data_IF_965642802464
#
_entry.id   IF_965642802464
#
_cell.length_a   1.000
_cell.length_b   1.000
_cell.length_c   1.000
_cell.angle_alpha   90.00
_cell.angle_beta   90.00
_cell.angle_gamma   90.00
#
_symmetry.space_group_name_H-M   'P 1'
#
loop_
_entity.id
_entity.type
_entity.pdbx_description
1 polymer ?
#
# COMPACT_ATOMS: atom_id res chain seq x y z
N UNK A 1 -1.41 1.96 3.86
CA UNK A 1 -0.71 1.58 4.87
C UNK A 1 -1.89 1.23 5.52
N UNK A 2 -0.78 0.12 6.62
CA UNK A 2 -1.83 -0.70 7.66
C UNK A 2 -1.80 0.29 9.00
N UNK A 3 -3.46 0.95 9.11
CA UNK A 3 -3.90 1.23 10.26
C UNK A 3 -3.61 0.43 11.53
N UNK A 4 -2.88 0.93 12.40
CA UNK A 4 -2.41 -0.17 13.65
C UNK A 4 -3.10 -0.91 14.17
N UNK A 5 -4.74 -1.60 13.88
CA UNK A 5 -5.46 -2.20 13.49
C UNK A 5 -5.52 -3.35 13.33
N UNK A 6 -5.40 -3.22 11.97
CA UNK A 6 -5.31 -4.40 11.10
C UNK A 6 -6.42 -4.76 9.82
N UNK A 7 -6.74 -3.38 9.83
CA UNK A 7 -7.79 -2.85 8.51
C UNK A 7 -6.80 -3.35 7.32
N UNK A 8 -7.38 -3.37 6.63
CA UNK A 8 -6.61 -3.27 4.57
C UNK A 8 -7.74 -2.33 4.18
N UNK A 9 -7.06 -1.53 3.17
CA UNK A 9 -7.97 -0.79 2.60
C UNK A 9 -7.77 -1.22 1.04
N UNK A 10 -8.89 -1.37 0.39
CA UNK A 10 -8.54 -1.47 -1.21
C UNK A 10 -9.52 -0.82 -2.04
N UNK A 11 -9.16 -0.25 -3.03
CA UNK A 11 -9.81 0.65 -4.13
C UNK A 11 -9.60 -0.11 -5.78
N UNK A 12 -10.89 -0.32 -5.97
CA UNK A 12 -10.91 -1.09 -7.92
C UNK A 12 -11.52 -0.55 -8.50
N UNK A 13 -11.89 -0.20 -9.78
CA UNK A 13 -13.23 0.11 -10.02
C UNK A 13 -14.00 1.26 -9.79
N UNK A 14 -13.69 2.80 -8.36
CA UNK A 14 -14.06 3.43 -8.58
C UNK A 14 -14.76 2.66 -6.89
N UNK A 15 -14.53 1.58 -6.55
CA UNK A 15 -15.21 1.44 -5.39
C UNK A 15 -13.70 1.18 -4.24
N UNK A 16 -14.18 2.05 -2.98
CA UNK A 16 -13.31 1.61 -1.54
C UNK A 16 -14.37 0.98 -1.06
N UNK A 17 -13.06 -0.11 -0.28
CA UNK A 17 -13.48 -0.80 0.92
C UNK A 17 -12.49 -1.24 2.13
N UNK A 18 -12.78 -0.62 3.23
CA UNK A 18 -12.33 -1.38 4.23
C UNK A 18 -12.31 -2.51 4.56
N UNK A 19 -11.19 -3.37 5.08
CA UNK A 19 -11.27 -4.92 4.85
C UNK A 19 -11.00 -4.65 6.70
N UNK A 20 -11.36 -5.20 7.72
CA UNK A 20 -11.84 -5.85 9.40
C UNK A 20 -10.91 -7.12 9.13
N UNK A 21 -9.65 -7.08 8.98
CA UNK A 21 -8.93 -8.52 8.84
C UNK A 21 -8.83 -9.44 10.06
N UNK A 22 -8.73 -8.83 11.07
CA UNK A 22 -8.99 -9.68 12.31
C UNK A 22 -10.31 -10.45 12.84
N UNK A 23 -11.38 -10.08 11.40
CA UNK A 23 -12.90 -10.45 12.17
C UNK A 23 -12.53 -11.73 10.68
N UNK A 24 -12.17 -11.66 9.51
CA UNK A 24 -12.16 -12.52 8.37
C UNK A 24 -11.05 -13.15 7.90
N UNK A 25 -10.40 -13.17 8.77
CA UNK A 25 -8.82 -13.51 8.23
C UNK A 25 -9.09 -14.91 7.39
N UNK A 26 -10.20 -16.43 8.06
CA UNK A 26 -9.97 -17.55 8.21
C UNK A 26 -11.65 -17.73 7.22
N UNK A 27 -12.18 -16.74 6.86
CA UNK A 27 -13.03 -16.60 5.85
C UNK A 27 -12.84 -17.39 4.57
N UNK A 28 -14.03 -17.91 3.76
CA UNK A 28 -14.13 -17.92 2.23
C UNK A 28 -13.22 -16.87 1.45
N UNK A 29 -13.97 -15.63 1.87
CA UNK A 29 -14.00 -14.44 1.44
C UNK A 29 -12.41 -14.06 1.53
N UNK A 30 -12.09 -14.59 2.18
CA UNK A 30 -10.25 -13.77 2.44
C UNK A 30 -9.52 -14.94 1.37
N UNK A 31 -9.96 -16.22 0.98
CA UNK A 31 -8.85 -16.53 0.37
C UNK A 31 -8.88 -16.07 -1.35
N UNK A 32 -10.07 -15.50 -1.81
CA UNK A 32 -10.12 -15.02 -2.51
C UNK A 32 -9.88 -13.62 -3.18
N UNK A 33 -9.73 -13.17 -2.06
CA UNK A 33 -9.12 -11.80 -1.73
C UNK A 33 -7.80 -12.28 -2.12
N UNK A 34 -7.06 -12.94 -1.31
CA UNK A 34 -5.52 -13.52 -1.47
C UNK A 34 -5.15 -14.19 -2.96
N UNK A 35 -6.04 -14.40 -3.74
CA UNK A 35 -6.21 -14.77 -5.14
C UNK A 35 -5.96 -13.61 -5.99
N UNK A 36 -6.89 -12.94 -5.49
CA UNK A 36 -6.76 -11.42 -6.65
C UNK A 36 -5.44 -10.71 -6.35
N UNK A 37 -5.55 -10.64 -5.07
CA UNK A 37 -3.89 -9.65 -4.62
C UNK A 37 -2.54 -10.47 -4.95
N UNK A 38 -2.39 -11.53 -5.18
CA UNK A 38 -1.56 -12.56 -5.78
C UNK A 38 -1.72 -12.80 -7.44
N UNK A 39 -2.93 -12.02 -8.33
CA UNK A 39 -2.84 -12.34 -9.39
C UNK A 39 -2.05 -11.29 -10.32
N UNK A 40 -1.38 -12.00 -11.21
CA UNK A 40 -0.04 -10.98 -11.84
C UNK A 40 -0.69 -10.25 -12.59
N UNK A 41 -1.99 -10.29 -13.51
CA UNK A 41 -2.41 -9.50 -14.48
C UNK A 41 -3.13 -8.37 -13.31
N UNK A 42 -2.91 -8.17 -12.45
CA UNK A 42 -3.62 -6.60 -11.73
C UNK A 42 -2.54 -6.34 -10.76
N UNK A 43 -2.20 -4.92 -11.28
CA UNK A 43 -1.32 -4.41 -10.53
C UNK A 43 -1.79 -3.78 -9.04
N UNK A 44 -0.98 -4.04 -8.18
CA UNK A 44 -1.30 -3.60 -6.97
C UNK A 44 -0.78 -2.08 -6.46
N UNK A 45 -1.62 -1.05 -6.44
CA UNK A 45 -1.01 0.17 -5.82
C UNK A 45 -0.96 0.67 -4.08
N UNK A 46 0.29 0.69 -4.10
CA UNK A 46 0.95 1.16 -2.74
C UNK A 46 1.32 2.89 -2.26
N UNK A 47 1.89 2.85 -1.67
CA UNK A 47 2.21 4.19 -1.07
C UNK A 47 3.12 3.97 0.22
N UNK A 48 4.31 4.00 0.12
CA UNK A 48 5.43 3.29 1.01
C UNK A 48 5.23 1.76 1.73
N UNK A 49 4.48 0.90 0.84
CA UNK A 49 4.42 -0.61 0.94
C UNK A 49 5.14 -1.65 1.18
N UNK A 50 6.22 -1.12 2.04
CA UNK A 50 7.20 -2.58 1.95
C UNK A 50 6.74 -3.17 3.02
N UNK A 51 6.24 -2.85 4.34
CA UNK A 51 5.34 -3.73 5.49
C UNK A 51 4.64 -4.25 4.92
N UNK A 52 3.27 -3.21 4.17
CA UNK A 52 2.46 -4.18 3.34
C UNK A 52 2.84 -5.57 2.99
N UNK A 53 3.33 -5.01 1.43
CA UNK A 53 3.62 -6.49 0.79
C UNK A 53 4.24 -7.30 1.64
N UNK A 54 5.12 -7.50 2.98
CA UNK A 54 5.83 -8.27 4.09
C UNK A 54 4.42 -8.97 4.49
N UNK A 55 3.74 -8.20 4.83
CA UNK A 55 2.73 -9.05 5.64
C UNK A 55 1.51 -9.73 4.79
N UNK A 56 1.05 -9.52 3.44
CA UNK A 56 0.57 -10.22 2.42
C UNK A 56 1.26 -11.21 1.87
N UNK A 57 2.89 -10.78 1.55
CA UNK A 57 3.50 -12.52 1.13
C UNK A 57 3.80 -12.97 2.43
N UNK A 58 3.30 -12.99 3.70
CA UNK A 58 3.15 -14.24 4.83
C UNK A 58 1.80 -14.55 4.78
N UNK A 59 1.18 -14.21 4.77
CA UNK A 59 -0.65 -14.50 4.83
C UNK A 59 -1.00 -15.43 3.17
N UNK A 60 -0.32 -14.93 2.37
CA UNK A 60 -0.78 -15.18 0.70
C UNK A 60 0.65 -16.65 0.50
N UNK A 61 1.00 -16.49 1.36
CA UNK A 61 2.29 -17.46 0.87
C UNK A 61 3.27 -17.06 -0.71
N UNK A 62 2.98 -16.21 -0.60
CA UNK A 62 3.85 -15.56 -1.99
C UNK A 62 3.50 -14.27 -1.83
N UNK A 63 4.91 -13.40 -2.77
CA UNK A 63 4.64 -11.67 -3.03
C UNK A 63 3.52 -11.64 -3.83
N UNK A 64 2.67 -10.75 -3.48
CA UNK A 64 1.79 -9.79 -4.71
C UNK A 64 2.36 -9.28 -5.26
N UNK A 65 2.44 -9.15 -6.51
CA UNK A 65 3.46 -8.48 -8.05
C UNK A 65 1.99 -9.09 -8.95
N UNK A 66 2.69 -7.87 -9.91
CA UNK A 66 3.09 -6.65 -10.01
C UNK A 66 2.75 -5.72 -9.43
N UNK A 67 3.54 -4.69 -8.25
CA UNK A 67 3.33 -4.09 -7.99
C UNK A 67 3.58 -2.35 -8.04
N UNK A 68 3.19 -1.58 -7.39
CA UNK A 68 3.61 -0.06 -8.24
C UNK A 68 3.98 0.70 -6.60
N UNK A 69 4.84 1.07 -5.94
CA UNK A 69 5.18 2.25 -4.90
C UNK A 69 5.09 3.32 -5.64
N UNK A 70 4.08 4.46 -5.04
CA UNK A 70 3.85 5.94 -5.07
C UNK A 70 4.68 6.81 -4.35
N UNK A 71 5.43 6.20 -3.49
CA UNK A 71 6.31 7.20 -3.00
C UNK A 71 7.60 6.55 -3.47
N UNK A 72 8.34 5.70 -4.27
CA UNK A 72 9.12 5.82 -5.02
C UNK A 72 9.09 5.81 -5.81
N UNK A 73 8.28 5.81 -6.63
CA UNK A 73 7.74 6.83 -8.08
C UNK A 73 7.87 8.48 -8.00
N UNK A 74 7.31 8.80 -7.02
CA UNK A 74 7.34 9.95 -6.87
C UNK A 74 8.75 10.64 -6.37
N UNK A 75 9.53 9.73 -5.62
CA UNK A 75 11.00 9.99 -5.78
C UNK A 75 11.58 10.31 -6.84
N UNK A 76 11.49 9.82 -7.73
CA UNK A 76 12.16 9.56 -9.50
C UNK A 76 11.42 10.72 -10.08
N UNK A 77 10.27 11.02 -9.85
CA UNK A 77 9.80 12.20 -10.65
C UNK A 77 9.99 13.82 -9.39
N UNK A 78 10.69 13.59 -8.75
CA UNK A 78 11.18 14.88 -8.09
C UNK A 78 10.09 15.15 -6.73
N UNK A 79 8.86 14.70 -6.71
CA UNK A 79 8.48 15.37 -5.18
C UNK A 79 9.23 14.99 -3.86
N UNK A 80 10.40 14.15 -3.85
CA UNK A 80 11.50 14.34 -2.79
C UNK A 80 10.97 12.28 -2.41
N UNK A 81 12.57 12.56 -1.86
CA UNK A 81 12.57 10.89 -0.94
C UNK A 81 11.85 11.02 0.43
N UNK A 82 10.97 9.74 0.20
CA UNK A 82 10.51 9.48 1.53
C UNK A 82 8.79 10.41 1.43
N UNK A 83 8.60 11.15 0.60
CA UNK A 83 6.68 11.93 0.08
C UNK A 83 5.57 11.24 1.29
N UNK A 84 5.26 11.97 1.86
CA UNK A 84 3.80 11.47 2.85
C UNK A 84 3.29 11.60 1.74
N UNK A 85 2.36 10.34 2.28
CA UNK A 85 0.78 10.35 1.40
C UNK A 85 0.13 11.57 1.34
N UNK A 86 -0.04 12.23 2.21
CA UNK A 86 -1.15 13.59 2.51
C UNK A 86 -0.71 14.44 1.62
N UNK A 87 1.16 14.69 1.60
CA UNK A 87 1.84 15.74 0.39
C UNK A 87 1.59 15.31 -0.76
N UNK A 88 1.79 13.84 -1.21
CA UNK A 88 1.97 13.69 -2.53
C UNK A 88 0.32 14.16 -2.58
N UNK A 89 -0.91 13.80 -2.38
CA UNK A 89 -2.21 13.91 -2.59
C UNK A 89 -2.63 15.62 -2.76
N UNK A 90 -1.94 16.17 -1.88
CA UNK A 90 -2.10 17.75 -2.30
C UNK A 90 -1.11 18.13 -3.27
N UNK A 91 -0.45 17.81 -3.51
CA UNK A 91 0.45 18.36 -4.58
C UNK A 91 0.03 17.89 -5.98
N UNK A 92 -0.24 16.55 -6.03
CA UNK A 92 -1.15 16.11 -7.39
C UNK A 92 -2.13 16.41 -7.72
N UNK A 93 -3.16 17.03 -6.83
CA UNK A 93 -4.59 16.92 -6.56
C UNK A 93 -4.85 18.10 -6.14
N UNK A 94 -4.39 19.09 -5.17
CA UNK A 94 -4.66 19.83 -4.83
C UNK A 94 -5.55 19.67 -3.05
N UNK A 95 -6.04 18.45 -3.21
CA UNK A 95 -6.76 18.03 -1.67
C UNK A 95 -5.78 17.75 -0.65
N UNK A 96 -6.26 18.57 0.22
CA UNK A 96 -5.54 18.32 1.64
C UNK A 96 -6.39 17.28 2.64
N UNK A 97 -5.26 16.03 2.79
CA UNK A 97 -5.81 15.52 3.70
C UNK A 97 -5.99 15.67 5.28
N UNK A 98 -7.19 15.08 5.77
CA UNK A 98 -7.08 14.88 7.08
C UNK A 98 -6.34 14.53 7.89
N UNK A 99 -5.69 14.85 9.01
CA UNK A 99 -4.88 13.93 9.71
C UNK A 99 -5.55 14.28 11.11
N UNK A 100 -7.07 14.33 11.52
CA UNK A 100 -7.44 14.31 13.37
C UNK A 100 -7.30 13.10 13.63
N UNK A 101 -7.27 11.46 12.80
CA UNK A 101 -7.38 10.54 13.00
C UNK A 101 -6.42 9.59 13.10
N UNK A 102 -5.25 10.30 12.83
CA UNK A 102 -3.69 9.53 12.84
C UNK A 102 -3.28 8.74 14.45
N UNK A 103 -3.61 9.28 14.85
CA UNK A 103 -3.84 9.02 16.65
C UNK A 103 -4.79 8.40 17.66
N UNK A 104 -6.15 7.79 16.78
CA UNK A 104 -7.23 7.30 17.58
C UNK A 104 -7.01 5.66 17.78
N UNK A 105 -7.59 5.06 18.56
CA UNK A 105 -7.63 3.34 18.57
C UNK A 105 -8.17 2.91 17.83
N UNK A 106 -7.48 2.79 16.97
CA UNK A 106 -8.04 1.67 15.57
C UNK A 106 -8.30 0.07 16.23
N UNK A 107 -8.01 -0.30 17.55
CA UNK A 107 -8.43 -0.97 18.30
C UNK A 107 -9.63 -1.46 18.12
N UNK A 108 -10.14 -0.41 18.68
CA UNK A 108 -11.83 -0.14 19.37
C UNK A 108 -12.71 -0.78 17.73
N UNK A 109 -13.85 -1.51 18.32
CA UNK A 109 -15.02 -1.38 17.42
C UNK A 109 -16.46 -1.49 18.15
N UNK A 110 -17.46 -1.20 17.29
CA UNK A 110 -17.05 -0.89 15.78
C UNK A 110 -16.47 0.29 15.74
N UNK A 111 -16.05 0.52 14.32
CA UNK A 111 -14.78 1.85 14.15
C UNK A 111 -16.02 2.78 13.79
N UNK A 112 -15.56 4.24 14.29
CA UNK A 112 -16.32 5.17 14.37
C UNK A 112 -16.53 5.71 12.61
N UNK A 113 -17.40 6.89 12.16
CA UNK A 113 -18.02 6.70 10.54
C UNK A 113 -16.72 8.02 10.91
N UNK A 114 -15.96 8.41 11.23
CA UNK A 114 -15.08 9.21 10.69
C UNK A 114 -13.64 8.48 10.87
N UNK A 115 -13.58 7.31 11.30
CA UNK A 115 -12.57 6.70 11.36
C UNK A 115 -12.40 6.04 10.27
N UNK A 116 -13.96 5.57 9.45
CA UNK A 116 -13.77 4.82 8.05
C UNK A 116 -13.80 6.15 7.20
N UNK A 117 -13.94 7.02 6.92
CA UNK A 117 -14.24 8.01 5.78
C UNK A 117 -12.22 8.73 6.14
N UNK A 118 -12.08 8.41 7.11
CA UNK A 118 -10.40 8.47 7.49
C UNK A 118 -9.57 7.48 6.79
N UNK A 119 -10.09 6.46 7.01
CA UNK A 119 -9.30 5.31 6.53
C UNK A 119 -9.57 5.11 4.86
N UNK A 120 -10.65 5.66 4.46
CA UNK A 120 -11.45 5.08 2.93
C UNK A 120 -10.51 6.72 1.91
N UNK A 121 -10.05 7.26 2.78
CA UNK A 121 -8.81 8.56 2.23
C UNK A 121 -7.44 8.36 1.90
N UNK A 122 -7.24 6.99 2.80
CA UNK A 122 -5.70 6.03 2.28
C UNK A 122 -5.95 5.48 0.92
N UNK A 123 -7.15 5.42 0.52
CA UNK A 123 -7.39 4.66 -0.86
C UNK A 123 -7.58 5.53 -2.30
N UNK A 124 -8.69 6.01 -1.83
CA UNK A 124 -9.78 7.08 -2.69
C UNK A 124 -8.78 7.71 -3.51
N UNK A 125 -7.82 8.19 -2.87
CA UNK A 125 -6.55 9.17 -3.91
C UNK A 125 -5.22 8.74 -4.62
N UNK A 126 -5.57 7.43 -4.15
CA UNK A 126 -4.12 6.89 -4.75
C UNK A 126 -3.85 6.35 -6.14
N UNK A 127 -5.11 5.81 -6.69
CA UNK A 127 -5.30 5.85 -8.46
C UNK A 127 -4.88 6.43 -8.76
N UNK A 128 -5.59 7.97 -9.19
CA UNK A 128 -5.41 9.26 -9.64
C UNK A 128 -3.67 9.82 -9.53
N UNK A 129 -3.09 9.62 -8.27
CA UNK A 129 -2.06 9.82 -7.86
C UNK A 129 -0.74 8.57 -8.75
N UNK A 130 -1.44 7.43 -8.73
CA UNK A 130 -0.40 6.14 -9.64
C UNK A 130 -0.61 7.02 -11.03
N UNK A 131 -1.87 7.27 -11.52
CA UNK A 131 -2.09 7.68 -12.83
C UNK A 131 -0.84 8.62 -13.60
N UNK A 132 -1.17 10.29 -12.55
CA UNK A 132 -0.35 11.10 -12.19
C UNK A 132 1.22 11.18 -12.99
N UNK A 133 1.73 9.68 -11.71
CA UNK A 133 3.22 9.72 -11.61
C UNK A 133 3.32 8.74 -12.34
N UNK A 134 2.99 7.71 -13.63
CA UNK A 134 3.40 7.21 -14.54
C UNK A 134 3.37 7.79 -15.60
N UNK A 135 2.06 8.63 -15.99
CA UNK A 135 2.14 10.15 -16.88
C UNK A 135 3.98 10.67 -16.73
N UNK A 136 4.56 11.15 -15.49
CA UNK A 136 5.28 11.91 -15.57
C UNK A 136 6.47 11.26 -15.90
N UNK A 137 6.76 9.89 -15.07
CA UNK A 137 7.63 8.91 -15.12
C UNK A 137 7.56 8.75 -16.95
N UNK A 138 6.81 8.37 -17.47
CA UNK A 138 6.36 8.39 -19.19
C UNK A 138 7.13 9.27 -19.73
N UNK A 139 7.18 10.52 -19.60
CA UNK A 139 7.32 12.07 -20.32
C UNK A 139 8.73 12.02 -19.59
N UNK A 140 9.22 11.83 -18.45
CA UNK A 140 10.80 12.27 -18.47
C UNK A 140 11.36 10.88 -18.59
N UNK A 141 11.06 9.76 -19.19
CA UNK A 141 11.58 8.52 -19.86
C UNK A 141 12.24 7.68 -18.68
N UNK A 142 12.06 7.87 -17.01
CA UNK A 142 12.10 7.23 -16.13
C UNK A 142 11.33 6.47 -16.04
N UNK A 143 10.45 5.48 -16.47
CA UNK A 143 9.58 4.35 -16.59
C UNK A 143 10.57 2.77 -16.01
N UNK A 144 11.42 2.97 -16.84
CA UNK A 144 12.70 1.51 -16.62
C UNK A 144 13.28 1.74 -15.50
N UNK A 145 13.55 3.12 -14.58
CA UNK A 145 13.87 3.52 -13.55
C UNK A 145 13.39 3.33 -12.36
N UNK A 146 12.06 3.33 -12.71
CA UNK A 146 11.23 3.25 -11.50
C UNK A 146 10.69 1.23 -11.61
N UNK A 147 10.60 0.88 -12.07
CA UNK A 147 10.37 -0.64 -12.44
C UNK A 147 11.80 -1.36 -11.91
N UNK A 148 12.73 -1.02 -12.33
CA UNK A 148 14.21 -1.46 -11.77
C UNK A 148 14.17 -1.07 -10.03
N UNK A 149 13.64 -0.12 -9.37
CA UNK A 149 13.19 -0.31 -8.17
C UNK A 149 12.34 -1.07 -7.31
N UNK A 150 11.40 -1.16 -8.59
CA UNK A 150 10.26 -2.06 -7.75
C UNK A 150 11.03 -3.31 -7.63
N UNK A 151 11.77 -3.87 -8.40
CA UNK A 151 11.87 -5.04 -8.92
C UNK A 151 13.37 -5.41 -7.75
N UNK A 152 14.07 -4.49 -7.30
CA UNK A 152 15.01 -3.96 -6.11
C UNK A 152 13.97 -4.64 -4.71
N UNK A 153 13.14 -4.14 -4.91
CA UNK A 153 12.66 -4.12 -3.72
C UNK A 153 11.48 -5.56 -3.21
N UNK A 154 11.38 -6.08 -4.27
CA UNK A 154 10.82 -7.57 -4.72
C UNK A 154 11.86 -8.37 -4.24
N UNK A 155 13.50 -8.55 -4.97
CA UNK A 155 14.40 -9.45 -4.38
C UNK A 155 14.63 -9.07 -3.19
N UNK A 156 14.91 -8.12 -2.34
CA UNK A 156 15.20 -7.91 -1.07
C UNK A 156 14.10 -8.07 -0.28
N UNK A 157 12.33 -8.18 -0.59
CA UNK A 157 11.01 -8.67 0.25
C UNK A 157 11.71 -10.63 -0.07
N UNK A 158 11.72 -11.09 -1.22
CA UNK A 158 12.34 -12.55 -1.45
C UNK A 158 13.34 -12.90 -0.35
N UNK A 159 14.28 -12.45 -0.20
CA UNK A 159 15.03 -12.18 0.49
C UNK A 159 15.33 -13.27 1.96
N UNK A 160 14.67 -11.56 2.16
CA UNK A 160 13.85 -11.67 3.75
C UNK A 160 12.92 -12.86 4.31
N UNK A 161 11.86 -13.52 2.96
CA UNK A 161 11.27 -14.18 3.44
C UNK A 161 11.85 -16.02 3.47
N UNK A 162 13.20 -16.11 3.07
CA UNK A 162 14.12 -17.21 3.08
C UNK A 162 14.87 -17.54 4.67
N UNK A 163 15.11 -16.59 4.86
CA UNK A 163 15.59 -16.23 6.33
C UNK A 163 14.75 -16.02 7.71
N UNK A 164 13.95 -16.85 8.43
CA UNK A 164 13.30 -16.71 9.70
C UNK A 164 13.85 -16.60 10.58
N UNK A 165 15.13 -16.53 10.64
CA UNK A 165 16.29 -16.25 12.32
C UNK A 165 16.48 -14.53 12.19
N UNK A 166 16.32 -14.02 10.81
CA UNK A 166 16.92 -12.79 11.19
C UNK A 166 16.01 -12.02 11.62
N UNK A 167 14.70 -12.13 12.14
CA UNK A 167 13.01 -11.48 12.59
C UNK A 167 13.30 -11.17 13.81
N UNK A 168 13.95 -12.34 14.57
CA UNK A 168 14.14 -12.24 16.35
C UNK A 168 15.60 -11.16 16.39
N UNK A 169 16.03 -10.52 15.62
CA UNK A 169 17.56 -9.65 15.75
C UNK A 169 17.30 -8.53 15.91
N UNK A 170 16.09 -8.03 15.21
CA UNK A 170 15.64 -6.64 14.79
C UNK A 170 14.41 -6.24 15.86
N UNK A 171 14.00 -7.30 17.19
CA UNK A 171 13.18 -6.58 18.73
C UNK A 171 14.17 -6.45 19.41
N UNK A 172 15.05 -5.46 19.87
CA UNK A 172 15.94 -5.29 20.95
C UNK A 172 16.22 -3.97 20.71
#
# INVERSE_FOLDING_TARGET
GLGGGGEWLALAEGVAAVIDFPAVQETAPMARFWELVCDARIEKVLHAGRQDLELFAHHAGRLPKPFFDTQIAAAMVGYGAQTAYANLVQRVQGVKLDKAHTFTNWSQRPLSREQLIYALDDVTFLLPVHQHLRQKLSVMGRSEWADEEFARLEVSLGAQARDPQERYQRIR
#
